data_IF_478408179703
#
_entry.id   IF_478408179703
#
_cell.length_a   1.000
_cell.length_b   1.000
_cell.length_c   1.000
_cell.angle_alpha   90.00
_cell.angle_beta   90.00
_cell.angle_gamma   90.00
#
_symmetry.space_group_name_H-M   'P 1'
#
loop_
_entity.id
_entity.type
_entity.pdbx_description
1 polymer ?
#
# COMPACT_ATOMS: atom_id res chain seq x y z
N UNK A 1 22.08 36.02 5.20
CA UNK A 1 21.17 35.12 4.89
C UNK A 1 21.46 34.44 3.04
N UNK A 2 20.91 32.94 4.09
CA UNK A 2 21.82 31.83 3.88
C UNK A 2 20.68 31.05 4.36
N UNK A 3 19.40 30.42 3.82
CA UNK A 3 19.20 29.47 3.60
C UNK A 3 18.87 28.36 2.76
N UNK A 4 19.63 27.74 3.11
CA UNK A 4 19.78 26.38 2.41
C UNK A 4 18.60 25.39 2.59
N UNK A 5 18.29 25.17 1.41
CA UNK A 5 16.69 24.34 1.60
C UNK A 5 17.05 22.71 2.11
N UNK A 6 16.35 22.26 3.49
CA UNK A 6 16.36 21.47 4.45
C UNK A 6 15.81 20.55 3.32
N UNK A 7 16.85 19.51 2.69
CA UNK A 7 16.46 17.94 1.87
C UNK A 7 15.32 17.72 3.24
N UNK A 8 14.42 17.47 2.67
CA UNK A 8 13.49 16.54 3.59
C UNK A 8 13.99 15.07 2.99
N UNK A 9 15.15 14.69 4.11
CA UNK A 9 15.62 13.09 4.28
C UNK A 9 14.05 12.62 4.29
N UNK A 10 13.72 11.56 2.94
CA UNK A 10 13.17 10.49 3.09
C UNK A 10 13.27 9.45 4.00
N UNK A 11 12.73 9.66 5.25
CA UNK A 11 12.93 8.81 6.31
C UNK A 11 12.25 7.95 5.89
N UNK A 12 12.54 6.85 4.78
CA UNK A 12 12.10 4.91 5.15
C UNK A 12 12.32 4.68 6.43
N UNK A 13 11.17 4.04 6.72
CA UNK A 13 10.80 3.10 7.98
C UNK A 13 12.32 1.62 7.62
N UNK A 14 12.46 1.55 8.26
CA UNK A 14 13.44 0.19 8.71
C UNK A 14 12.57 -0.81 9.19
N UNK A 15 12.14 -1.71 8.22
CA UNK A 15 11.62 -2.93 9.09
C UNK A 15 12.74 -3.90 9.12
N UNK A 16 12.66 -4.95 10.27
CA UNK A 16 13.06 -6.01 10.17
C UNK A 16 12.74 -7.44 9.21
N UNK A 17 12.63 -8.50 9.53
CA UNK A 17 12.47 -9.85 8.27
C UNK A 17 11.47 -9.93 8.17
N UNK A 18 11.13 -10.09 9.99
CA UNK A 18 9.81 -11.07 10.58
C UNK A 18 8.50 -9.72 9.92
N UNK A 19 8.87 -8.68 10.52
CA UNK A 19 7.73 -7.20 10.42
C UNK A 19 7.24 -6.95 9.01
N UNK A 20 8.52 -7.12 8.10
CA UNK A 20 8.44 -7.15 7.03
C UNK A 20 7.51 -8.36 6.51
N UNK A 21 7.49 -9.67 6.48
CA UNK A 21 6.87 -10.23 6.69
C UNK A 21 5.47 -10.49 7.23
N UNK A 22 5.18 -10.00 8.09
CA UNK A 22 3.80 -9.16 8.63
C UNK A 22 3.38 -8.41 7.81
N UNK A 23 3.77 -7.05 7.28
CA UNK A 23 3.30 -5.97 6.63
C UNK A 23 2.77 -6.80 4.97
N UNK A 24 3.85 -7.67 4.80
CA UNK A 24 3.58 -8.35 3.08
C UNK A 24 1.92 -8.85 3.36
N UNK A 25 2.32 -10.11 4.28
CA UNK A 25 0.72 -10.59 4.59
C UNK A 25 -0.50 -9.60 5.11
N UNK A 26 -0.12 -8.79 5.49
CA UNK A 26 -1.81 -7.45 6.02
C UNK A 26 -1.89 -6.83 4.40
N UNK A 27 -0.47 -6.65 3.85
CA UNK A 27 -1.25 -5.97 2.25
C UNK A 27 -2.00 -7.27 1.46
N UNK A 28 -1.05 -8.25 1.52
CA UNK A 28 -1.99 -9.50 0.72
C UNK A 28 -3.93 -9.15 1.31
N UNK A 29 -3.88 -9.39 2.90
CA UNK A 29 -4.84 -10.02 3.26
C UNK A 29 -5.98 -8.57 2.88
N UNK A 30 -5.39 -7.35 2.22
CA UNK A 30 -6.37 -5.82 2.23
C UNK A 30 -6.50 -5.87 0.82
N UNK A 31 -5.57 -6.61 -0.14
CA UNK A 31 -5.78 -6.73 -1.65
C UNK A 31 -6.85 -8.04 -1.79
N UNK A 32 -7.03 -9.10 -0.93
CA UNK A 32 -8.04 -9.93 -0.70
C UNK A 32 -9.31 -9.38 -0.90
N UNK A 33 -9.15 -8.68 0.62
CA UNK A 33 -10.50 -7.46 0.51
C UNK A 33 -11.07 -7.20 -0.16
N UNK A 34 -10.44 -6.31 -0.57
CA UNK A 34 -10.81 -5.13 -1.86
C UNK A 34 -11.16 -5.64 -2.98
N UNK A 35 -10.45 -6.90 -3.60
CA UNK A 35 -11.06 -7.57 -5.06
C UNK A 35 -12.12 -8.35 -4.62
N UNK A 36 -12.33 -9.01 -3.62
CA UNK A 36 -13.46 -9.74 -3.03
C UNK A 36 -14.56 -8.98 -2.52
N UNK A 37 -14.56 -7.34 -1.89
CA UNK A 37 -15.61 -6.88 -1.13
C UNK A 37 -17.07 -6.81 -2.63
N UNK A 38 -18.01 -7.17 -1.66
CA UNK A 38 -19.12 -6.99 -2.22
C UNK A 38 -19.40 -5.97 -3.02
N UNK A 39 -20.16 -5.74 -3.31
CA UNK A 39 -20.59 -4.40 -4.46
C UNK A 39 -20.83 -3.01 -3.50
N UNK A 40 -21.67 -3.11 -2.35
CA UNK A 40 -22.06 -2.18 -1.42
C UNK A 40 -20.95 -2.18 -0.65
N UNK A 41 -20.14 -2.55 -0.49
CA UNK A 41 -18.49 -2.38 0.56
C UNK A 41 -17.85 -1.53 -0.50
N UNK A 42 -18.04 -1.76 -2.27
CA UNK A 42 -16.77 -1.16 -2.59
C UNK A 42 -17.91 0.18 -3.38
N UNK A 43 -18.91 0.30 -3.58
CA UNK A 43 -19.86 1.52 -3.41
C UNK A 43 -19.54 2.64 -2.45
N UNK A 44 -19.47 1.64 -0.70
CA UNK A 44 -19.28 2.48 0.53
C UNK A 44 -17.92 3.43 0.50
N UNK A 45 -16.65 2.79 0.16
CA UNK A 45 -15.30 2.61 -0.03
C UNK A 45 -15.08 3.79 -0.84
N UNK A 46 -15.69 3.46 -1.88
CA UNK A 46 -15.95 4.70 -3.08
C UNK A 46 -16.50 6.04 -2.75
N UNK A 47 -17.91 6.14 -2.21
CA UNK A 47 -18.15 7.28 -1.68
C UNK A 47 -17.48 8.12 -0.59
N UNK A 48 -16.76 6.75 0.51
CA UNK A 48 -15.77 7.37 1.65
C UNK A 48 -14.84 8.04 0.97
N UNK A 49 -13.96 7.68 -0.35
CA UNK A 49 -12.73 8.24 -1.28
C UNK A 49 -13.36 8.86 -2.22
N UNK A 50 -14.60 9.50 -2.16
CA UNK A 50 -15.12 10.25 -2.99
C UNK A 50 -15.08 11.67 -2.94
N UNK A 51 -14.11 12.60 -2.53
CA UNK A 51 -13.34 14.07 -2.28
C UNK A 51 -13.65 14.83 -3.48
N UNK A 52 -13.79 14.09 -4.87
CA UNK A 52 -13.72 14.94 -6.31
C UNK A 52 -14.75 14.27 -7.23
N UNK A 53 -15.26 13.52 -7.09
CA UNK A 53 -16.53 12.60 -7.86
C UNK A 53 -16.06 11.67 -9.19
N UNK A 54 -14.62 10.71 -7.84
CA UNK A 54 -13.82 9.90 -8.50
C UNK A 54 -13.39 8.93 -7.68
N UNK A 55 -14.14 8.59 -6.71
CA UNK A 55 -14.06 7.40 -5.71
C UNK A 55 -14.35 6.57 -6.36
N UNK A 56 -14.76 5.97 -7.40
CA UNK A 56 -14.59 4.35 -7.59
C UNK A 56 -12.69 4.26 -8.56
N UNK A 57 -12.81 4.84 -9.05
CA UNK A 57 -11.15 4.66 -9.85
C UNK A 57 -10.07 5.32 -8.33
N UNK A 58 -10.35 6.06 -7.58
CA UNK A 58 -9.69 5.83 -5.55
C UNK A 58 -9.65 4.29 -5.67
N UNK A 59 -10.68 3.69 -5.52
CA UNK A 59 -10.73 2.85 -4.93
C UNK A 59 -9.73 1.84 -5.42
N UNK A 60 -10.03 1.73 -6.90
CA UNK A 60 -9.08 0.61 -8.03
C UNK A 60 -8.13 0.64 -7.92
N UNK A 61 -7.64 2.08 -7.65
CA UNK A 61 -6.34 2.44 -7.47
C UNK A 61 -5.93 2.57 -6.24
N UNK A 62 -6.21 2.78 -5.05
CA UNK A 62 -5.90 2.13 -3.58
C UNK A 62 -5.64 0.10 -3.92
N UNK A 63 -6.28 -0.44 -4.65
CA UNK A 63 -6.51 -2.14 -4.62
C UNK A 63 -4.93 -2.05 -5.33
N UNK A 64 -5.12 -1.39 -6.44
CA UNK A 64 -3.62 -1.98 -7.13
C UNK A 64 -2.51 -1.51 -6.92
N UNK A 65 -2.38 -0.62 -5.73
CA UNK A 65 -1.28 -0.27 -5.55
C UNK A 65 -0.69 -1.04 -4.02
N UNK A 66 -1.74 -1.64 -3.50
CA UNK A 66 -1.91 -2.62 -2.43
C UNK A 66 -1.08 -3.62 -2.84
N UNK A 67 -1.58 -4.41 -4.28
CA UNK A 67 -1.16 -5.56 -4.31
C UNK A 67 0.34 -5.55 -5.19
N UNK A 68 0.67 -4.12 -5.46
CA UNK A 68 2.19 -3.76 -6.08
C UNK A 68 2.83 -3.75 -4.91
N UNK A 69 2.43 -3.29 -3.82
CA UNK A 69 3.19 -3.52 -3.05
C UNK A 69 4.04 -4.03 -1.57
N UNK A 70 2.66 -5.40 -1.97
CA UNK A 70 2.92 -6.72 -1.17
C UNK A 70 3.52 -7.33 -2.07
N UNK A 71 3.51 -7.66 -3.52
CA UNK A 71 4.19 -8.44 -4.47
C UNK A 71 6.01 -8.15 -4.87
N UNK A 72 6.03 -6.78 -4.32
CA UNK A 72 7.52 -6.04 -4.45
C UNK A 72 7.46 -6.64 -2.77
N UNK A 73 7.01 -6.33 -1.89
CA UNK A 73 7.48 -6.70 -0.58
C UNK A 73 8.26 -8.20 -0.58
N UNK A 74 7.42 -9.32 -1.06
CA UNK A 74 7.67 -10.78 -1.32
C UNK A 74 8.69 -11.31 -1.86
N UNK A 75 8.76 -9.81 -2.95
CA UNK A 75 9.96 -10.16 -3.73
C UNK A 75 11.52 -10.10 -3.13
N UNK A 76 11.59 -9.32 -2.52
CA UNK A 76 12.84 -8.48 -1.59
C UNK A 76 12.80 -9.44 -0.48
N UNK A 77 11.76 -9.95 0.56
CA UNK A 77 12.00 -10.91 1.30
C UNK A 77 12.48 -12.16 0.52
N UNK A 78 12.51 -12.42 -0.23
CA UNK A 78 12.59 -14.19 -0.64
C UNK A 78 14.24 -13.67 -1.35
N UNK A 79 14.61 -12.68 -1.91
CA UNK A 79 15.93 -12.66 -2.20
C UNK A 79 16.83 -12.62 -1.12
N UNK A 80 16.40 -11.35 0.33
CA UNK A 80 17.04 -11.76 1.15
C UNK A 80 16.90 -12.72 2.19
N UNK A 81 15.81 -14.18 1.99
CA UNK A 81 16.33 -15.33 2.92
C UNK A 81 17.12 -15.98 1.82
N UNK A 82 17.29 -15.78 0.92
CA UNK A 82 17.96 -17.02 0.05
C UNK A 82 19.74 -16.63 -0.04
N UNK A 83 20.38 -15.82 1.05
CA UNK A 83 21.67 -15.26 1.23
C UNK A 83 21.97 -16.29 2.33
#
# INVERSE_FOLDING_TARGET
MTDTPAATADQGVVLDPDEAADLARLLDLIEDCLLHADDDVRADLAGFLDGSGHGHLAAAGLAALVGHNATTLHRRLRKATTR
#
